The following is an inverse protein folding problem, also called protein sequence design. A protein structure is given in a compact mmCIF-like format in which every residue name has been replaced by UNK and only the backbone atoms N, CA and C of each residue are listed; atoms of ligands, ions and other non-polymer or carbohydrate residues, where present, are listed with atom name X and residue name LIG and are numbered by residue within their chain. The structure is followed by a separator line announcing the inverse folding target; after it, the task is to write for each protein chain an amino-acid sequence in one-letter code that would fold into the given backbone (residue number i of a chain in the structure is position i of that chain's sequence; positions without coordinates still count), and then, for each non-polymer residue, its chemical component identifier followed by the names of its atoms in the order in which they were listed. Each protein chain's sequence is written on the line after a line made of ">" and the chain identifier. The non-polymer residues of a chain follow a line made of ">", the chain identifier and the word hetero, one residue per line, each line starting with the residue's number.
data_IF_758226403797
#
_entry.id   IF_758226403797
#
_cell.length_a   1.000
_cell.length_b   1.000
_cell.length_c   1.000
_cell.angle_alpha   90.00
_cell.angle_beta   90.00
_cell.angle_gamma   90.00
#
_symmetry.space_group_name_H-M   'P 1'
#
loop_
_entity.id
_entity.type
_entity.pdbx_description
1 polymer ?
#
# COMPACT_ATOMS: atom_id res chain seq x y z
N UNK A 1 -8.86 -10.74 -4.52
CA UNK A 1 -7.23 -10.28 -3.92
C UNK A 1 -7.02 -10.31 -2.33
N UNK A 2 -6.06 -10.65 -1.95
CA UNK A 2 -5.83 -11.02 -0.11
C UNK A 2 -4.77 -10.05 -0.32
N UNK A 3 -4.63 -9.93 1.08
CA UNK A 3 -3.01 -9.03 1.43
C UNK A 3 -2.26 -10.42 1.63
N UNK A 4 -2.42 -11.67 2.02
CA UNK A 4 -1.77 -12.79 2.00
C UNK A 4 -1.35 -12.85 0.28
N UNK A 5 -1.80 -13.14 -0.63
CA UNK A 5 -1.42 -13.10 -2.30
C UNK A 5 -0.51 -12.20 -2.03
N UNK A 6 -0.44 -10.89 -1.84
CA UNK A 6 0.79 -9.82 -1.87
C UNK A 6 1.93 -10.93 -1.01
N UNK A 7 1.50 -10.76 0.08
CA UNK A 7 2.96 -11.59 0.93
C UNK A 7 3.70 -12.90 0.18
N UNK A 8 2.47 -13.62 -0.52
CA UNK A 8 3.59 -15.01 -0.50
C UNK A 8 3.99 -14.48 -2.35
N UNK A 9 3.93 -13.50 -2.59
CA UNK A 9 4.34 -13.06 -4.32
C UNK A 9 5.48 -11.55 -3.45
N UNK A 10 5.77 -11.71 -2.76
CA UNK A 10 6.88 -10.79 -2.42
C UNK A 10 7.86 -10.31 -3.00
N UNK A 11 8.51 -11.75 -3.41
CA UNK A 11 10.03 -11.78 -4.64
C UNK A 11 9.62 -11.43 -5.67
N UNK A 12 8.46 -11.10 -6.37
CA UNK A 12 8.38 -10.35 -7.34
C UNK A 12 8.20 -8.92 -7.62
N UNK A 13 8.48 -8.08 -6.43
CA UNK A 13 8.51 -7.19 -6.35
C UNK A 13 9.95 -6.31 -6.23
N UNK A 14 10.53 -5.24 -7.00
CA UNK A 14 11.32 -4.77 -6.36
C UNK A 14 11.74 -3.84 -5.40
N UNK A 15 10.32 -3.72 -4.80
CA UNK A 15 10.53 -2.80 -3.47
C UNK A 15 9.39 -3.51 -2.62
N UNK A 16 9.52 -4.69 -1.29
CA UNK A 16 8.37 -5.00 -0.67
C UNK A 16 8.54 -4.43 0.74
N UNK A 17 7.76 -4.32 1.34
CA UNK A 17 7.88 -4.01 2.97
C UNK A 17 5.97 -4.22 3.07
N UNK A 18 5.85 -5.25 4.58
CA UNK A 18 5.09 -5.59 5.46
C UNK A 18 4.56 -4.17 6.02
N UNK A 19 3.73 -3.85 6.29
CA UNK A 19 3.62 -2.48 7.09
C UNK A 19 2.19 -3.06 7.74
N UNK A 20 1.72 -2.04 9.00
CA UNK A 20 0.63 -1.85 9.37
C UNK A 20 0.10 -0.36 9.33
N UNK A 21 -1.58 -0.06 8.63
CA UNK A 21 -1.52 1.21 8.81
C UNK A 21 -3.16 1.31 9.02
N UNK A 22 -2.92 2.00 10.53
CA UNK A 22 -4.11 2.50 11.38
C UNK A 22 -4.85 1.24 12.10
N UNK A 23 -3.82 0.20 12.42
CA UNK A 23 -4.31 -1.33 12.64
C UNK A 23 -4.54 -1.98 11.47
N UNK A 24 -4.92 -1.94 10.38
CA UNK A 24 -5.12 -2.90 9.15
C UNK A 24 -3.33 -3.24 8.42
N UNK A 25 -3.80 -4.69 8.21
CA UNK A 25 -2.94 -5.28 7.39
C UNK A 25 -2.34 -4.57 6.24
N UNK A 26 -1.14 -4.33 5.93
CA UNK A 26 -0.70 -3.28 4.35
C UNK A 26 0.66 -3.73 3.95
N UNK A 27 0.73 -3.71 2.52
CA UNK A 27 1.97 -4.04 2.30
C UNK A 27 2.23 -2.64 1.06
N UNK A 28 3.74 -2.37 1.12
CA UNK A 28 3.91 -1.65 0.02
C UNK A 28 4.81 -2.61 -0.49
N UNK A 29 4.30 -2.50 -2.25
CA UNK A 29 4.65 -3.47 -2.87
C UNK A 29 4.88 -2.84 -4.61
N UNK A 30 5.78 -2.73 -4.67
CA UNK A 30 6.68 -1.78 -5.97
C UNK A 30 7.78 -3.00 -6.80
N UNK A 31 6.87 -2.41 -8.39
CA UNK A 31 7.62 -2.89 -9.35
C UNK A 31 8.70 -2.70 -9.67
N UNK A 32 9.08 -1.01 -9.21
CA UNK A 32 10.40 -0.31 -9.48
C UNK A 32 10.78 0.02 -7.91
N UNK A 33 11.90 0.82 -7.85
CA UNK A 33 12.65 1.53 -6.90
C UNK A 33 11.92 2.94 -6.21
N UNK A 34 10.65 3.65 -4.98
CA UNK A 34 9.88 4.61 -5.00
C UNK A 34 11.12 5.52 -4.90
N UNK A 35 12.42 5.80 -4.90
CA UNK A 35 13.50 6.48 -4.57
C UNK A 35 13.91 6.99 -5.81
N UNK A 36 13.71 6.39 -6.66
CA UNK A 36 14.33 6.47 -8.24
C UNK A 36 13.18 6.72 -8.84
N UNK A 37 12.13 6.12 -8.93
CA UNK A 37 11.14 6.52 -9.72
C UNK A 37 9.79 7.36 -9.76
N UNK A 38 9.78 7.47 -8.54
CA UNK A 38 8.95 8.61 -8.02
C UNK A 38 7.58 7.98 -7.63
N UNK A 39 7.46 6.66 -8.10
CA UNK A 39 6.22 5.78 -7.53
C UNK A 39 5.65 4.99 -6.87
N UNK A 40 4.51 5.25 -5.76
CA UNK A 40 4.52 4.16 -4.84
C UNK A 40 3.09 3.30 -5.01
N UNK A 41 3.36 2.27 -5.14
CA UNK A 41 2.13 1.65 -4.54
C UNK A 41 1.93 1.02 -3.16
N UNK A 42 0.76 1.10 -2.07
CA UNK A 42 0.60 0.35 -0.95
C UNK A 42 -0.66 -0.26 -0.97
N UNK A 43 -0.59 -1.51 -0.62
CA UNK A 43 -2.21 -1.93 -0.69
C UNK A 43 -2.33 -2.18 0.90
N UNK A 44 -3.69 -2.01 1.06
CA UNK A 44 -4.32 -2.25 2.52
C UNK A 44 -5.70 -3.26 2.53
N UNK A 45 -5.76 -4.21 3.72
CA UNK A 45 -6.28 -5.02 3.51
C UNK A 45 -7.93 -4.22 4.58
N UNK A 46 -8.72 -4.65 4.49
CA UNK A 46 -9.84 -3.59 4.85
C UNK A 46 -11.27 -4.81 4.80
N UNK A 47 -10.30 -6.02 4.58
CA UNK A 47 -11.39 -7.30 4.92
C UNK A 47 -10.59 -8.61 4.74
N UNK A 48 -11.35 -9.95 4.85
CA UNK A 48 -10.33 -11.44 4.38
C UNK A 48 -9.79 -10.82 2.90
N UNK A 49 -11.09 -10.76 1.96
CA UNK A 49 -11.11 -10.45 0.64
C UNK A 49 -11.32 -9.40 -0.09
N UNK A 50 -10.68 -7.87 0.72
CA UNK A 50 -11.47 -6.53 0.00
C UNK A 50 -10.04 -5.94 0.20
N UNK A 51 -9.53 -5.67 -0.06
CA UNK A 51 -8.08 -4.15 -0.01
C UNK A 51 -8.74 -2.99 -0.93
N UNK A 52 -8.09 -2.21 -0.18
CA UNK A 52 -7.76 -0.70 -0.75
C UNK A 52 -6.21 -0.63 -0.93
N UNK A 53 -6.47 -0.21 -2.97
CA UNK A 53 -5.14 0.41 -3.23
C UNK A 53 -4.59 1.85 -2.79
N UNK A 54 -3.84 2.71 -2.53
CA UNK A 54 -3.19 3.89 -3.03
C UNK A 54 -1.80 3.52 -4.01
N UNK A 55 -1.89 4.81 -4.64
CA UNK A 55 -1.04 4.64 -5.56
C UNK A 55 -0.96 6.26 -5.92
N UNK A 56 0.85 6.76 -5.66
CA UNK A 56 0.84 8.25 -5.75
C UNK A 56 2.10 8.14 -6.46
N UNK A 57 2.31 9.41 -7.06
CA UNK A 57 3.54 9.62 -7.91
C UNK A 57 3.83 11.18 -6.98
N UNK A 58 5.20 11.21 -6.87
CA UNK A 58 6.10 12.34 -6.60
C UNK A 58 7.18 12.61 -7.25
N UNK A 59 6.77 13.96 -8.40
CA UNK A 59 7.73 14.10 -9.44
C UNK A 59 9.14 14.55 -8.92
N UNK A 60 9.40 14.87 -7.38
CA UNK A 60 10.64 15.11 -6.86
C UNK A 60 11.18 13.90 -6.22
N UNK A 61 10.46 13.27 -6.29
CA UNK A 61 11.13 11.87 -5.45
C UNK A 61 11.49 11.65 -4.44
N UNK A 62 10.64 12.54 -3.27
CA UNK A 62 10.66 12.92 -2.16
C UNK A 62 10.30 12.10 -1.39
N UNK A 63 9.02 12.12 -1.34
CA UNK A 63 7.87 11.28 -0.43
C UNK A 63 6.54 10.41 -1.22
N UNK A 64 6.73 10.05 -2.21
CA UNK A 64 5.99 9.21 -3.36
C UNK A 64 5.00 8.06 -1.93
N UNK A 65 5.59 7.56 -1.33
CA UNK A 65 4.63 6.47 -0.01
C UNK A 65 4.66 6.84 0.93
N UNK A 66 4.96 7.96 1.35
CA UNK A 66 4.09 8.86 2.61
C UNK A 66 2.95 9.51 1.59
N UNK A 67 2.55 9.71 0.58
CA UNK A 67 1.64 10.29 0.05
C UNK A 67 1.01 8.78 -0.27
N UNK A 68 1.05 8.07 -0.63
CA UNK A 68 0.13 6.78 -0.82
C UNK A 68 -0.33 6.64 0.81
N UNK A 69 0.72 6.77 1.68
CA UNK A 69 -0.19 6.13 3.06
C UNK A 69 -0.77 7.00 3.90
N UNK A 70 -0.86 8.46 3.88
CA UNK A 70 -1.84 9.62 4.15
C UNK A 70 -3.13 9.21 3.51
N UNK A 71 -2.77 8.85 1.98
CA UNK A 71 -4.24 8.63 1.56
C UNK A 71 -4.85 7.33 2.41
N UNK A 72 -4.57 6.27 2.19
CA UNK A 72 -5.33 5.13 2.92
C UNK A 72 -5.45 5.78 4.44
N UNK A 73 -4.64 6.18 5.01
CA UNK A 73 -4.99 6.94 6.78
C UNK A 73 -5.97 7.62 6.41
N UNK A 74 -6.18 8.33 5.81
CA UNK A 74 -7.19 9.50 5.52
C UNK A 74 -8.82 8.78 4.68
N UNK A 75 -8.55 7.74 4.46
CA UNK A 75 -9.75 6.80 3.79
C UNK A 75 -10.19 6.02 4.79
N UNK A 76 -9.60 5.70 6.18
CA UNK A 76 -9.96 4.93 6.74
C UNK A 76 -11.39 4.77 7.82
N UNK A 77 -11.60 6.06 8.15
CA UNK A 77 -12.95 6.72 8.51
C UNK A 77 -14.05 6.39 7.91
N UNK A 78 -13.97 6.05 6.73
CA UNK A 78 -15.08 5.90 5.58
C UNK A 78 -15.09 4.44 5.33
N UNK A 79 -14.50 3.77 5.52
CA UNK A 79 -14.71 2.13 5.28
C UNK A 79 -15.82 1.82 5.94
N UNK A 80 -16.58 0.61 4.97
CA UNK A 80 -17.73 0.01 5.63
C UNK A 80 -17.04 -0.74 6.62
N UNK A 81 -18.37 -0.81 7.84
CA UNK A 81 -17.52 -1.46 8.87
C UNK A 81 -17.77 -2.53 8.26
N UNK A 82 -16.26 -3.48 8.56
CA UNK A 82 -15.63 -4.74 8.06
C UNK A 82 -17.54 -5.78 9.17
N UNK A 83 -18.21 -6.83 7.76
CA UNK A 83 -18.93 -7.34 8.02
C UNK A 83 -17.98 -9.02 8.31
#
# INVERSE_FOLDING_TARGET
>A
MSIQQIYDNRSTFSDFQELTIAGYPAARANQGDPAQDGWCDIYLATSENTMLRAFSRDASHADACGLAQRALEASIPTLPAAK
#
